data_IF_400140034062
#
_entry.id   IF_400140034062
#
_cell.length_a   1.000
_cell.length_b   1.000
_cell.length_c   1.000
_cell.angle_alpha   90.00
_cell.angle_beta   90.00
_cell.angle_gamma   90.00
#
_symmetry.space_group_name_H-M   'P 1'
#
loop_
_entity.id
_entity.type
_entity.pdbx_description
1 polymer ?
#
# COMPACT_ATOMS: atom_id res chain seq x y z
N UNK A 1 -9.18 13.51 17.79
CA UNK A 1 -10.98 13.17 17.79
C UNK A 1 -11.34 13.74 19.55
N UNK A 2 -12.59 14.31 19.63
CA UNK A 2 -12.77 14.34 21.11
C UNK A 2 -13.42 12.66 21.40
N UNK A 3 -13.53 12.51 22.92
CA UNK A 3 -14.31 11.25 23.21
C UNK A 3 -15.43 10.92 22.57
N UNK A 4 -15.86 9.95 22.08
CA UNK A 4 -17.22 8.89 21.68
C UNK A 4 -17.24 9.61 20.24
N UNK A 5 -16.27 10.65 19.30
CA UNK A 5 -16.76 10.90 18.14
C UNK A 5 -17.10 10.29 17.16
N UNK A 6 -18.62 10.29 16.61
CA UNK A 6 -18.78 9.28 15.39
C UNK A 6 -19.02 10.14 14.28
N UNK A 7 -18.77 9.64 13.06
CA UNK A 7 -19.02 9.97 11.43
C UNK A 7 -19.64 8.55 11.05
N UNK A 8 -21.10 9.08 10.13
CA UNK A 8 -21.78 8.00 10.01
C UNK A 8 -22.95 7.73 10.38
N UNK A 9 -23.55 6.59 9.94
CA UNK A 9 -23.86 5.61 8.63
C UNK A 9 -23.67 6.88 7.34
N UNK A 10 -22.60 6.04 6.69
CA UNK A 10 -22.25 7.39 5.65
C UNK A 10 -21.56 6.58 4.03
N UNK A 11 -21.77 6.74 2.68
CA UNK A 11 -20.93 6.60 1.68
C UNK A 11 -19.79 7.46 1.43
N UNK A 12 -19.06 6.65 0.43
CA UNK A 12 -17.84 7.84 -0.03
C UNK A 12 -18.21 6.96 -1.20
N UNK A 13 -17.56 8.32 -2.09
CA UNK A 13 -17.28 7.85 -3.69
C UNK A 13 -15.92 7.78 -3.97
N UNK A 14 -14.95 7.70 -3.16
CA UNK A 14 -13.95 7.64 -2.92
C UNK A 14 -13.21 6.54 -2.34
N UNK A 15 -11.85 6.10 -2.26
CA UNK A 15 -11.46 5.29 -0.92
C UNK A 15 -11.05 6.25 0.00
N UNK A 16 -10.91 5.50 0.97
CA UNK A 16 -10.44 6.39 1.81
C UNK A 16 -9.82 6.02 3.13
N UNK A 17 -8.36 6.07 3.00
CA UNK A 17 -7.44 4.76 4.08
C UNK A 17 -7.17 5.95 5.55
N UNK A 18 -7.11 5.55 6.61
CA UNK A 18 -6.94 6.23 7.47
C UNK A 18 -5.73 5.56 8.86
N UNK A 19 -4.82 6.16 9.07
CA UNK A 19 -3.58 5.81 10.64
C UNK A 19 -3.84 6.60 11.34
N UNK A 20 -4.51 5.47 12.25
CA UNK A 20 -4.36 5.84 13.53
C UNK A 20 -3.24 5.51 14.44
N UNK A 21 -2.70 7.25 14.52
CA UNK A 21 -1.71 7.20 15.24
C UNK A 21 -1.28 6.91 16.90
N UNK A 22 -2.31 7.51 17.69
CA UNK A 22 -2.95 6.96 18.85
C UNK A 22 -4.08 6.72 19.48
N UNK A 23 -4.14 6.36 20.36
CA UNK A 23 -5.74 5.88 20.78
C UNK A 23 -6.07 4.57 20.25
N UNK A 24 -7.53 4.96 20.44
CA UNK A 24 -8.70 3.49 19.67
C UNK A 24 -9.70 3.84 19.33
N UNK A 25 -10.67 2.87 18.23
CA UNK A 25 -11.80 3.29 18.14
C UNK A 25 -12.60 2.04 17.32
N UNK A 26 -13.82 2.13 17.31
CA UNK A 26 -14.29 0.89 16.21
C UNK A 26 -14.45 1.39 14.45
N UNK A 27 -14.14 0.72 13.56
CA UNK A 27 -14.91 1.12 11.99
C UNK A 27 -15.61 0.26 11.66
N UNK A 28 -16.85 0.88 11.38
CA UNK A 28 -18.38 -0.30 11.10
C UNK A 28 -18.01 -0.46 9.19
N UNK A 29 -17.95 -1.46 9.00
CA UNK A 29 -18.58 -1.52 7.51
C UNK A 29 -19.31 -2.73 7.03
N UNK A 30 -20.45 -2.50 6.24
CA UNK A 30 -20.80 -3.49 5.72
C UNK A 30 -21.90 -4.18 7.09
N UNK A 31 -22.63 -3.17 8.02
CA UNK A 31 -22.61 -4.12 9.17
C UNK A 31 -22.06 -4.78 10.26
N UNK A 32 -20.72 -5.12 9.96
CA UNK A 32 -19.54 -5.63 10.89
C UNK A 32 -18.79 -4.58 11.24
N UNK A 33 -18.18 -4.91 12.58
CA UNK A 33 -17.50 -4.15 13.43
C UNK A 33 -16.62 -4.74 13.78
N UNK A 34 -14.95 -3.65 13.27
CA UNK A 34 -13.85 -4.05 13.72
C UNK A 34 -13.11 -3.02 14.22
N UNK A 35 -12.58 -3.35 15.41
CA UNK A 35 -11.96 -2.95 16.40
C UNK A 35 -10.65 -2.13 16.29
N UNK A 36 -10.13 -1.04 16.28
CA UNK A 36 -8.87 -0.42 15.51
C UNK A 36 -7.54 0.39 16.48
N UNK A 37 -6.62 0.30 16.44
CA UNK A 37 -5.67 0.86 17.69
C UNK A 37 -5.17 1.58 16.94
N UNK A 38 -3.92 2.33 17.69
CA UNK A 38 -2.65 3.05 17.05
C UNK A 38 -1.79 1.33 16.48
N UNK A 39 -1.16 2.46 15.45
CA UNK A 39 -0.08 1.82 14.42
C UNK A 39 -0.75 1.15 13.18
N UNK A 40 -2.50 0.78 13.51
CA UNK A 40 -3.20 0.88 12.49
C UNK A 40 -4.30 1.17 11.18
N UNK A 41 -4.02 0.81 10.40
CA UNK A 41 -4.69 1.31 9.16
C UNK A 41 -6.15 1.00 8.98
N UNK A 42 -6.50 1.57 8.60
CA UNK A 42 -8.12 1.21 8.16
C UNK A 42 -8.86 1.85 6.70
N UNK A 43 -9.26 0.99 5.88
CA UNK A 43 -9.87 1.37 4.58
C UNK A 43 -11.27 1.67 4.44
N UNK A 44 -11.69 2.54 3.50
CA UNK A 44 -13.04 2.86 3.03
C UNK A 44 -13.16 2.39 1.57
N UNK A 45 -13.93 1.94 1.29
CA UNK A 45 -13.93 1.39 -0.01
C UNK A 45 -15.28 2.23 -0.46
N UNK A 46 -15.18 2.72 -1.77
CA UNK A 46 -16.02 3.58 -2.19
C UNK A 46 -17.32 2.50 -2.52
N UNK A 47 -18.97 3.52 -2.66
CA UNK A 47 -20.16 2.94 -2.79
C UNK A 47 -20.32 1.98 -1.35
N UNK A 48 -19.81 1.95 0.02
CA UNK A 48 -19.98 0.76 1.07
C UNK A 48 -20.55 2.02 1.80
N UNK A 49 -21.06 1.88 2.91
CA UNK A 49 -21.86 2.44 4.36
C UNK A 49 -21.33 1.56 5.44
N UNK A 50 -20.44 2.82 5.56
CA UNK A 50 -19.60 3.00 6.79
C UNK A 50 -19.67 3.76 7.64
N UNK A 51 -19.45 3.53 8.89
CA UNK A 51 -19.40 4.39 10.05
C UNK A 51 -17.77 4.43 11.11
N UNK A 52 -17.44 4.80 11.59
CA UNK A 52 -16.24 5.11 12.68
C UNK A 52 -16.55 5.94 13.67
N UNK A 53 -16.26 5.39 14.72
CA UNK A 53 -16.29 5.93 16.25
C UNK A 53 -15.49 5.98 17.13
N UNK A 54 -14.84 7.06 17.51
CA UNK A 54 -13.80 6.91 18.70
C UNK A 54 -14.12 6.48 19.75
N UNK A 55 -13.30 5.86 20.86
CA UNK A 55 -13.26 5.47 22.39
C UNK A 55 -13.34 6.01 22.67
N UNK A 56 -14.63 5.98 24.21
CA UNK A 56 -14.42 7.58 25.02
C UNK A 56 -13.43 7.42 26.18
N UNK A 57 -12.89 6.76 26.70
CA UNK A 57 -11.81 6.50 27.19
C UNK A 57 -10.36 7.00 27.09
N UNK A 58 -9.89 6.59 25.47
CA UNK A 58 -8.58 6.72 25.09
C UNK A 58 -9.30 7.10 23.34
N UNK A 59 -9.41 7.85 22.86
CA UNK A 59 -9.94 8.67 21.55
C UNK A 59 -8.75 8.50 20.92
N UNK A 60 -9.15 7.93 19.34
CA UNK A 60 -8.10 8.13 18.60
C UNK A 60 -7.88 9.07 17.92
N UNK A 61 -6.08 9.47 17.80
CA UNK A 61 -5.78 10.52 16.88
C UNK A 61 -5.58 9.58 15.68
N UNK A 62 -5.80 10.41 13.97
CA UNK A 62 -5.37 9.64 12.93
C UNK A 62 -5.30 10.85 11.47
N UNK A 63 -4.47 10.66 10.68
CA UNK A 63 -4.04 11.11 9.62
C UNK A 63 -5.17 10.26 8.57
N UNK A 64 -5.49 10.85 7.19
CA UNK A 64 -6.71 10.03 6.46
C UNK A 64 -6.05 11.11 5.00
N UNK A 65 -6.24 9.90 4.24
CA UNK A 65 -5.83 10.05 2.68
C UNK A 65 -6.99 9.45 1.51
N UNK A 66 -7.84 10.78 1.30
CA UNK A 66 -9.31 10.11 0.16
C UNK A 66 -7.94 10.41 -1.19
N UNK A 67 -8.46 9.17 -2.27
CA UNK A 67 -8.22 8.94 -3.03
C UNK A 67 -9.01 7.98 -4.29
N UNK A 68 -8.85 8.19 -5.42
CA UNK A 68 -9.44 7.76 -6.85
C UNK A 68 -8.34 7.69 -8.08
N UNK A 69 -8.95 6.76 -9.08
CA UNK A 69 -8.16 6.78 -9.88
C UNK A 69 -8.10 5.65 -10.81
N UNK A 70 -7.45 5.34 -12.03
CA UNK A 70 -7.68 4.19 -12.69
C UNK A 70 -7.25 2.97 -11.83
N UNK A 71 -6.06 3.22 -11.30
CA UNK A 71 -5.01 2.55 -10.65
C UNK A 71 -5.46 1.78 -9.26
N UNK A 72 -6.57 2.78 -9.21
CA UNK A 72 -6.87 2.50 -7.38
C UNK A 72 -7.05 1.29 -6.95
N UNK A 73 -7.77 0.38 -7.78
CA UNK A 73 -8.29 -0.62 -7.39
C UNK A 73 -7.37 -1.69 -7.28
N UNK A 74 -6.54 -2.01 -8.47
CA UNK A 74 -5.55 -2.54 -8.88
C UNK A 74 -4.26 -2.59 -7.77
N UNK A 75 -4.00 -1.44 -7.25
CA UNK A 75 -2.53 -0.96 -6.24
C UNK A 75 -3.22 -2.32 -5.20
N UNK A 76 -4.94 -1.22 -4.84
CA UNK A 76 -5.34 -2.09 -3.45
C UNK A 76 -5.19 -3.09 -3.36
N UNK A 77 -5.90 -4.40 -4.53
CA UNK A 77 -5.67 -5.74 -4.95
C UNK A 77 -4.44 -6.08 -4.40
N UNK A 78 -3.23 -5.21 -4.28
CA UNK A 78 -2.15 -6.16 -3.80
C UNK A 78 -1.45 -5.76 -2.48
N UNK A 79 -2.62 -5.28 -2.00
CA UNK A 79 -2.44 -5.16 -0.53
C UNK A 79 -3.65 -6.14 0.50
N UNK A 80 -3.02 -6.17 1.96
CA UNK A 80 -3.55 -7.40 2.55
C UNK A 80 -5.10 -6.25 3.10
N UNK A 81 -5.67 -5.35 2.97
CA UNK A 81 -6.49 -4.97 2.63
C UNK A 81 -7.92 -5.59 1.60
N UNK A 82 -8.55 -5.81 2.65
CA UNK A 82 -9.96 -6.53 1.95
C UNK A 82 -11.29 -5.79 2.53
N UNK A 83 -12.04 -6.07 1.66
CA UNK A 83 -14.25 -5.38 2.23
C UNK A 83 -14.15 -6.00 3.40
N UNK A 84 -13.78 -7.63 3.79
CA UNK A 84 -14.04 -8.38 4.66
C UNK A 84 -12.72 -8.04 5.64
N UNK A 85 -11.76 -7.52 5.53
CA UNK A 85 -10.57 -7.63 6.51
C UNK A 85 -9.80 -5.83 5.83
N UNK A 86 -10.82 -4.95 6.60
CA UNK A 86 -10.36 -3.63 6.36
C UNK A 86 -9.53 -3.06 7.14
N UNK A 87 -8.34 -3.76 8.19
CA UNK A 87 -7.80 -3.08 9.24
C UNK A 87 -7.04 -3.91 9.00
N UNK A 88 -5.14 -2.94 8.77
CA UNK A 88 -3.96 -3.86 9.09
C UNK A 88 -3.59 -3.18 9.92
N UNK A 89 -2.33 -3.70 10.64
CA UNK A 89 -1.36 -3.36 11.40
C UNK A 89 -0.14 -3.04 10.70
N UNK A 90 0.55 -1.92 10.10
CA UNK A 90 1.71 -1.60 9.80
C UNK A 90 3.04 -0.81 10.74
N UNK A 91 4.01 -2.00 10.29
CA UNK A 91 5.45 -1.26 11.27
C UNK A 91 6.02 0.06 10.35
N UNK A 92 5.59 0.32 9.53
CA UNK A 92 5.75 2.02 8.95
C UNK A 92 5.22 3.11 9.25
N UNK A 93 4.90 3.09 9.83
CA UNK A 93 4.00 4.19 10.61
C UNK A 93 4.61 5.70 10.39
N UNK A 94 5.39 5.84 10.71
CA UNK A 94 6.64 7.11 10.37
C UNK A 94 6.20 7.34 9.02
N UNK A 95 6.97 6.60 8.26
CA UNK A 95 7.01 6.85 6.61
C UNK A 95 5.69 6.19 6.08
N UNK A 96 4.55 6.17 6.73
CA UNK A 96 3.16 6.72 6.68
C UNK A 96 2.54 7.98 6.77
N UNK A 97 2.81 8.52 7.90
CA UNK A 97 2.62 9.81 8.23
C UNK A 97 3.39 10.56 7.22
N UNK A 98 5.02 10.94 7.29
CA UNK A 98 5.52 11.36 6.52
C UNK A 98 5.04 11.59 5.23
N UNK A 99 4.14 10.76 4.41
CA UNK A 99 3.99 10.66 2.97
C UNK A 99 2.47 11.53 3.45
N UNK A 100 1.90 11.43 3.67
CA UNK A 100 0.50 11.86 3.89
C UNK A 100 0.83 13.81 3.95
N UNK A 101 1.50 14.17 5.02
CA UNK A 101 2.22 15.58 5.26
C UNK A 101 2.72 15.77 4.21
N UNK A 102 3.41 15.35 3.32
CA UNK A 102 4.25 15.33 1.67
C UNK A 102 3.00 15.92 1.30
N UNK A 103 1.94 15.16 1.12
CA UNK A 103 1.05 15.24 0.51
C UNK A 103 -0.24 16.71 0.77
N UNK A 104 -0.18 16.87 1.90
CA UNK A 104 -0.75 18.03 2.60
C UNK A 104 0.24 19.33 2.66
N UNK A 105 1.39 19.51 2.30
CA UNK A 105 2.35 20.32 2.26
C UNK A 105 2.38 20.79 0.47
N UNK A 106 2.34 19.92 -0.55
CA UNK A 106 1.93 19.66 -1.35
C UNK A 106 1.06 20.56 -2.28
N UNK A 107 -0.29 20.49 -1.88
CA UNK A 107 -1.55 20.76 -1.99
C UNK A 107 -1.71 22.29 -2.73
N UNK A 108 -2.07 22.05 -3.55
CA UNK A 108 -2.42 23.14 -4.75
C UNK A 108 -3.34 22.87 -6.25
N UNK A 109 -3.65 23.52 -6.59
CA UNK A 109 -4.16 23.60 -7.85
C UNK A 109 -2.99 23.35 -9.35
N UNK A 110 -1.60 23.94 -9.35
CA UNK A 110 -0.64 24.18 -10.21
C UNK A 110 -0.42 22.21 -10.64
N UNK A 111 -0.30 22.25 -11.97
CA UNK A 111 0.41 20.83 -12.69
C UNK A 111 1.51 20.31 -12.02
N UNK A 112 2.10 20.86 -11.00
CA UNK A 112 3.49 20.07 -10.34
C UNK A 112 3.14 19.70 -8.79
N UNK A 113 2.14 20.75 -8.26
CA UNK A 113 1.56 20.16 -6.95
C UNK A 113 0.30 19.05 -7.50
N UNK A 114 -0.02 19.02 -8.20
CA UNK A 114 -1.04 17.58 -8.40
C UNK A 114 0.17 16.33 -8.76
N UNK A 115 1.06 16.43 -9.11
CA UNK A 115 2.11 15.67 -9.48
C UNK A 115 2.76 15.16 -8.77
N UNK A 116 3.19 15.74 -7.73
CA UNK A 116 3.91 15.50 -6.31
C UNK A 116 2.96 14.62 -5.35
N UNK A 117 1.45 15.69 -5.25
CA UNK A 117 0.60 14.67 -4.17
C UNK A 117 0.13 13.53 -4.81
N UNK A 118 0.35 12.85 -5.96
CA UNK A 118 0.19 11.98 -6.81
C UNK A 118 1.41 11.03 -6.78
N UNK A 119 2.45 11.29 -6.26
CA UNK A 119 3.89 10.51 -6.40
C UNK A 119 3.55 10.18 -4.82
N UNK A 120 3.24 11.12 -3.79
CA UNK A 120 3.13 10.73 -2.32
C UNK A 120 2.24 9.59 -2.38
N UNK A 121 1.54 9.69 -3.41
CA UNK A 121 -0.10 8.56 -3.12
C UNK A 121 0.86 7.22 -3.21
N UNK A 122 1.32 7.00 -4.66
CA UNK A 122 1.67 5.93 -5.08
C UNK A 122 2.85 5.85 -4.32
N UNK A 123 3.95 6.14 -3.41
CA UNK A 123 4.99 5.66 -2.61
C UNK A 123 4.19 5.25 -1.59
N UNK A 124 3.14 5.67 -1.30
CA UNK A 124 2.25 5.48 0.26
C UNK A 124 1.71 3.88 0.03
N UNK A 125 0.91 3.56 -1.12
CA UNK A 125 0.46 2.58 -1.81
C UNK A 125 1.75 1.29 -2.07
N UNK A 126 2.61 1.78 -2.49
CA UNK A 126 3.75 0.98 -2.48
C UNK A 126 4.41 0.76 -1.18
N UNK A 127 4.25 1.31 -0.34
CA UNK A 127 4.44 0.24 1.12
C UNK A 127 4.05 -0.26 1.42
N UNK A 128 2.46 -0.06 1.19
CA UNK A 128 1.34 -1.12 1.80
C UNK A 128 1.42 -2.58 0.86
N UNK A 129 1.58 -2.44 0.04
CA UNK A 129 2.12 -3.87 -0.99
C UNK A 129 3.11 -3.84 -0.99
N UNK A 130 4.17 -3.61 -0.35
CA UNK A 130 5.46 -4.23 0.47
C UNK A 130 5.54 -4.67 1.42
N UNK A 131 4.34 -4.57 2.34
CA UNK A 131 4.18 -5.12 3.75
C UNK A 131 3.90 -6.49 3.36
N UNK A 132 2.41 -6.26 2.61
CA UNK A 132 2.18 -7.65 2.30
C UNK A 132 3.45 -8.82 1.22
N UNK A 133 4.22 -8.22 0.21
CA UNK A 133 4.99 -8.91 -0.26
C UNK A 133 6.29 -9.42 0.41
N UNK A 134 6.37 -9.04 1.67
CA UNK A 134 7.52 -9.02 2.22
C UNK A 134 8.96 -8.43 1.70
N UNK A 135 10.33 -9.00 2.47
CA UNK A 135 11.42 -8.96 2.05
C UNK A 135 12.13 -9.11 1.24
N UNK A 136 11.17 -10.76 0.88
CA UNK A 136 11.82 -12.01 0.02
C UNK A 136 11.12 -11.53 -1.49
N UNK A 137 10.18 -10.95 -1.63
CA UNK A 137 9.08 -10.96 -2.48
C UNK A 137 8.94 -9.60 -3.26
N UNK A 138 10.84 -9.14 -3.49
CA UNK A 138 11.74 -8.46 -4.29
C UNK A 138 11.30 -8.95 -5.93
N UNK A 139 10.28 -8.98 -6.42
CA UNK A 139 9.97 -9.32 -7.95
C UNK A 139 10.93 -10.63 -8.29
N UNK A 140 10.22 -11.64 -8.07
CA UNK A 140 10.77 -12.95 -8.44
C UNK A 140 12.03 -12.55 -9.07
N UNK A 141 13.45 -12.87 -8.19
CA UNK A 141 14.67 -12.38 -9.01
C UNK A 141 15.02 -13.10 -10.66
N UNK A 142 14.23 -14.15 -11.10
CA UNK A 142 14.19 -14.88 -12.14
C UNK A 142 13.14 -14.08 -13.50
N UNK A 143 12.33 -13.24 -12.96
CA UNK A 143 11.67 -12.42 -13.43
C UNK A 143 12.05 -10.89 -13.86
N UNK A 144 13.12 -10.72 -12.48
CA UNK A 144 13.72 -9.68 -12.64
C UNK A 144 15.17 -10.22 -13.71
N UNK A 145 15.38 -11.05 -14.02
CA UNK A 145 16.93 -11.83 -14.88
C UNK A 145 16.08 -11.54 -16.53
N UNK A 146 14.94 -12.47 -16.50
CA UNK A 146 14.26 -12.11 -18.14
C UNK A 146 13.80 -10.73 -18.17
N UNK A 147 13.33 -9.97 -17.12
CA UNK A 147 13.44 -8.24 -18.11
C UNK A 147 14.46 -8.11 -18.18
N UNK A 148 15.65 -8.68 -17.86
CA UNK A 148 17.00 -7.75 -18.24
C UNK A 148 17.30 -8.95 -19.33
N UNK A 149 16.92 -9.48 -19.14
CA UNK A 149 17.33 -10.59 -21.19
C UNK A 149 16.45 -9.84 -22.04
N UNK A 150 15.11 -9.49 -21.79
CA UNK A 150 14.02 -8.74 -22.74
C UNK A 150 14.12 -7.47 -23.07
N UNK A 151 15.26 -6.50 -22.21
CA UNK A 151 15.67 -5.26 -22.64
C UNK A 151 16.92 -5.05 -23.04
N UNK A 152 18.23 -6.18 -23.13
CA UNK A 152 19.54 -6.25 -23.56
C UNK A 152 19.71 -7.44 -24.63
N UNK A 153 18.65 -8.15 -24.87
CA UNK A 153 19.00 -9.55 -25.92
C UNK A 153 19.44 -8.66 -27.54
N UNK A 154 19.74 -7.37 -27.28
CA UNK A 154 20.32 -6.89 -29.12
C UNK A 154 22.00 -6.51 -28.26
N UNK A 155 22.14 -7.12 -27.07
CA UNK A 155 23.61 -6.46 -26.64
C UNK A 155 24.76 -8.21 -26.54
N UNK A 156 25.76 -7.92 -26.80
CA UNK A 156 26.31 -9.42 -26.55
C UNK A 156 26.43 -9.46 -24.55
N UNK A 157 25.45 -9.77 -24.26
CA UNK A 157 24.91 -10.05 -22.72
C UNK A 157 25.64 -11.85 -22.36
N UNK A 158 25.90 -11.67 -21.62
CA UNK A 158 26.09 -13.21 -21.13
C UNK A 158 25.51 -13.87 -19.88
N UNK A 159 25.74 -15.05 -19.85
CA UNK A 159 24.78 -15.67 -18.32
C UNK A 159 25.00 -15.10 -16.84
N UNK A 160 26.54 -14.38 -17.20
CA UNK A 160 27.53 -13.96 -15.89
C UNK A 160 26.91 -12.63 -15.53
N UNK A 161 26.67 -11.76 -16.87
CA UNK A 161 26.15 -10.58 -16.61
C UNK A 161 24.80 -10.52 -15.89
N UNK A 162 23.72 -11.76 -16.69
CA UNK A 162 22.40 -11.77 -16.07
C UNK A 162 22.86 -11.79 -14.63
N UNK A 163 23.29 -12.78 -14.29
CA UNK A 163 23.53 -13.44 -12.93
C UNK A 163 24.15 -12.70 -11.61
N UNK A 164 25.11 -11.63 -12.58
CA UNK A 164 25.95 -10.49 -11.71
C UNK A 164 24.64 -9.31 -11.40
N UNK A 165 23.37 -9.12 -12.62
CA UNK A 165 22.28 -7.93 -12.32
C UNK A 165 21.58 -9.01 -11.59
N UNK A 166 21.10 -9.91 -11.17
CA UNK A 166 20.20 -10.19 -10.32
C UNK A 166 20.68 -10.31 -9.22
N UNK A 167 22.11 -10.34 -8.71
CA UNK A 167 23.00 -10.68 -7.68
C UNK A 167 22.61 -12.22 -6.85
N UNK A 168 22.74 -13.64 -8.45
CA UNK A 168 22.85 -14.84 -7.64
C UNK A 168 23.74 -15.50 -8.53
N UNK A 169 23.88 -16.45 -7.97
CA UNK A 169 25.31 -17.38 -9.08
C UNK A 169 24.62 -18.02 -10.48
N UNK A 170 25.18 -18.22 -11.35
CA UNK A 170 25.21 -18.92 -12.29
C UNK A 170 24.15 -20.17 -12.46
N UNK A 171 24.93 -21.33 -11.17
CA UNK A 171 23.77 -22.54 -11.06
C UNK A 171 22.52 -22.00 -9.81
N UNK A 172 22.38 -20.85 -9.46
CA UNK A 172 21.02 -20.65 -8.82
C UNK A 172 20.03 -20.15 -9.98
N UNK A 173 20.34 -18.98 -10.68
CA UNK A 173 19.84 -18.62 -12.18
C UNK A 173 19.10 -19.72 -12.97
N UNK A 174 20.23 -20.91 -13.39
CA UNK A 174 19.92 -21.58 -14.22
C UNK A 174 18.91 -23.00 -13.09
N UNK A 175 18.80 -22.95 -12.40
CA UNK A 175 17.54 -23.84 -11.56
C UNK A 175 16.33 -22.67 -11.22
N UNK A 176 16.52 -21.42 -11.10
CA UNK A 176 15.33 -20.88 -10.94
C UNK A 176 14.70 -20.93 -12.44
N UNK A 177 15.35 -20.40 -13.22
CA UNK A 177 14.89 -20.63 -14.97
C UNK A 177 14.62 -21.86 -15.15
N UNK A 178 14.77 -23.05 -14.89
CA UNK A 178 14.18 -24.31 -15.26
C UNK A 178 13.13 -25.01 -14.68
N UNK A 179 12.70 -24.44 -13.72
CA UNK A 179 12.05 -23.95 -12.18
C UNK A 179 10.57 -23.25 -13.23
N UNK A 180 10.90 -21.97 -13.50
CA UNK A 180 9.60 -21.20 -13.88
C UNK A 180 9.34 -21.54 -15.02
N UNK A 181 10.21 -21.67 -16.15
CA UNK A 181 10.31 -22.11 -17.85
C UNK A 181 10.48 -23.01 -18.16
N UNK A 182 10.57 -24.22 -17.26
CA UNK A 182 11.04 -25.73 -18.23
C UNK A 182 11.91 -25.43 -19.41
N UNK A 183 12.92 -24.71 -19.22
CA UNK A 183 14.38 -24.49 -20.06
C UNK A 183 15.02 -23.94 -19.46
#
# INVERSE_FOLDING_TARGET
>A
CTPGYRWGAGVRDHYLIHYVVSGRGTFTAAGRAFPVRAGEVFLVWPNVVVSYEADTESPWEYYWLGFSGPDAAALLARTDLRPDAPVLHIDFGRTFQRYITAIYEARGQSAWSRTQMLGYAYLLLGKLIEGREGPEDRGDVIDRAAAYIENNYAEPITVDDIAAFAGVSRSWLYRGFMQRFGR
#
